data_IF_259473594171
#
_entry.id   IF_259473594171
#
_cell.length_a   1.000
_cell.length_b   1.000
_cell.length_c   1.000
_cell.angle_alpha   90.00
_cell.angle_beta   90.00
_cell.angle_gamma   90.00
#
_symmetry.space_group_name_H-M   'P 1'
#
loop_
_entity.id
_entity.type
_entity.pdbx_description
1 polymer ?
#
# COMPACT_ATOMS: atom_id res chain seq x y z
N UNK A 1 -30.84 18.70 -2.86
CA UNK A 1 -30.81 17.71 -1.66
C UNK A 1 -30.62 16.61 -2.28
N UNK A 2 -29.46 16.85 -2.04
CA UNK A 2 -28.59 15.11 -2.34
C UNK A 2 -28.60 14.14 -1.68
N UNK A 3 -29.14 12.77 -1.85
CA UNK A 3 -29.78 11.82 -1.13
C UNK A 3 -28.34 10.86 -0.85
N UNK A 4 -27.24 11.12 -0.04
CA UNK A 4 -26.13 10.27 0.16
C UNK A 4 -26.08 8.84 -0.11
N UNK A 5 -26.05 8.07 -0.58
CA UNK A 5 -26.26 6.61 -0.95
C UNK A 5 -25.20 6.13 -0.41
N UNK A 6 -25.17 5.09 1.19
CA UNK A 6 -24.33 4.71 1.20
C UNK A 6 -23.90 3.41 0.81
N UNK A 7 -22.85 3.08 -0.07
CA UNK A 7 -22.47 2.12 -1.00
C UNK A 7 -21.81 1.01 0.16
N UNK A 8 -22.84 -0.32 0.36
CA UNK A 8 -22.52 -1.23 1.05
C UNK A 8 -21.74 -2.25 0.43
N UNK A 9 -20.62 -2.77 1.08
CA UNK A 9 -19.73 -3.81 0.26
C UNK A 9 -20.35 -5.32 0.20
N UNK A 10 -20.62 -6.04 -0.95
CA UNK A 10 -20.90 -7.12 -0.93
C UNK A 10 -20.07 -8.03 -0.62
N UNK A 11 -20.69 -8.83 0.98
CA UNK A 11 -20.43 -10.11 1.57
C UNK A 11 -20.22 -9.16 3.46
N UNK A 12 -20.69 -8.57 3.75
CA UNK A 12 -21.31 -8.28 5.04
C UNK A 12 -21.82 -9.16 5.53
N UNK A 13 -21.73 -10.65 6.03
CA UNK A 13 -22.58 -11.07 6.85
C UNK A 13 -23.66 -10.66 8.06
N UNK A 14 -24.60 -10.08 7.86
CA UNK A 14 -25.95 -10.48 8.11
C UNK A 14 -26.98 -11.61 8.65
N UNK A 15 -27.21 -12.36 9.15
CA UNK A 15 -28.29 -13.38 8.26
C UNK A 15 -29.35 -13.22 7.92
N UNK A 16 -29.32 -13.16 6.60
CA UNK A 16 -30.89 -13.34 6.34
C UNK A 16 -30.95 -14.14 5.27
N UNK A 17 -31.40 -15.62 5.44
CA UNK A 17 -31.84 -16.42 4.15
C UNK A 17 -32.28 -15.97 3.03
N UNK A 18 -32.25 -16.12 1.52
CA UNK A 18 -32.76 -15.89 0.24
C UNK A 18 -32.39 -17.60 -0.32
N UNK A 19 -34.16 -17.92 -0.71
CA UNK A 19 -34.09 -19.15 -1.45
C UNK A 19 -34.12 -18.47 -3.16
N UNK A 20 -34.07 -19.15 -3.61
CA UNK A 20 -34.11 -18.71 -5.01
C UNK A 20 -34.04 -19.71 -6.44
N UNK A 21 -34.51 -20.17 -7.19
CA UNK A 21 -34.12 -21.37 -8.04
C UNK A 21 -33.41 -21.22 -8.86
N UNK A 22 -33.02 -22.60 -9.03
CA UNK A 22 -32.20 -22.76 -9.80
C UNK A 22 -32.79 -23.86 -11.18
N UNK A 23 -32.61 -22.97 -12.65
CA UNK A 23 -33.28 -23.65 -13.62
C UNK A 23 -33.54 -22.58 -14.97
N UNK A 24 -32.87 -22.43 -15.67
CA UNK A 24 -33.23 -21.98 -17.21
C UNK A 24 -32.39 -20.67 -17.99
N UNK A 25 -30.81 -21.44 -17.86
CA UNK A 25 -30.22 -20.63 -19.60
C UNK A 25 -29.31 -21.95 -19.93
N UNK A 26 -29.99 -22.54 -21.06
CA UNK A 26 -28.89 -22.99 -21.54
C UNK A 26 -29.22 -22.96 -23.23
N UNK A 27 -27.63 -22.65 -23.54
CA UNK A 27 -26.89 -21.87 -24.06
C UNK A 27 -25.65 -21.09 -23.86
N UNK A 28 -24.52 -21.95 -24.27
CA UNK A 28 -23.23 -21.42 -23.94
C UNK A 28 -23.03 -20.78 -25.39
N UNK A 29 -22.17 -19.08 -24.72
CA UNK A 29 -21.67 -18.01 -25.99
C UNK A 29 -20.73 -19.06 -26.69
N UNK A 30 -20.05 -18.43 -27.94
CA UNK A 30 -19.00 -19.47 -28.01
C UNK A 30 -17.90 -18.94 -27.36
N UNK A 31 -16.53 -19.56 -27.44
CA UNK A 31 -15.54 -19.22 -26.33
C UNK A 31 -14.07 -18.24 -27.49
N UNK A 32 -14.36 -16.76 -26.75
CA UNK A 32 -13.88 -15.90 -26.34
C UNK A 32 -12.68 -15.78 -26.61
N UNK A 33 -11.54 -15.57 -26.83
CA UNK A 33 -10.16 -15.85 -27.74
C UNK A 33 -9.42 -15.24 -25.81
N UNK A 34 -8.19 -15.86 -25.16
CA UNK A 34 -7.43 -15.29 -24.27
C UNK A 34 -6.53 -14.19 -24.52
N UNK A 35 -6.89 -12.90 -23.80
CA UNK A 35 -5.60 -11.97 -24.00
C UNK A 35 -5.72 -11.21 -22.91
N UNK A 36 -4.80 -12.15 -21.94
CA UNK A 36 -4.24 -11.69 -20.64
C UNK A 36 -4.47 -10.63 -19.46
N UNK A 37 -6.08 -10.38 -19.53
CA UNK A 37 -6.69 -8.96 -18.60
C UNK A 37 -7.09 -9.94 -17.14
N UNK A 38 -7.39 -10.80 -16.97
CA UNK A 38 -7.48 -11.62 -15.74
C UNK A 38 -6.89 -12.65 -15.07
N UNK A 39 -5.58 -12.79 -15.93
CA UNK A 39 -5.18 -13.93 -14.97
C UNK A 39 -4.98 -13.96 -13.66
N UNK A 40 -4.60 -12.59 -12.81
CA UNK A 40 -4.28 -12.63 -11.34
C UNK A 40 -5.66 -12.68 -10.73
N UNK A 41 -6.71 -12.00 -11.18
CA UNK A 41 -7.82 -12.21 -10.38
C UNK A 41 -8.74 -13.00 -10.82
N UNK A 42 -8.32 -14.34 -11.21
CA UNK A 42 -9.51 -15.37 -11.45
C UNK A 42 -10.12 -15.88 -9.86
N UNK A 43 -9.04 -16.17 -8.80
CA UNK A 43 -9.46 -16.83 -7.92
C UNK A 43 -10.30 -15.76 -6.69
N UNK A 44 -10.88 -14.67 -7.08
CA UNK A 44 -11.23 -13.72 -6.46
C UNK A 44 -12.67 -13.44 -6.99
N UNK A 45 -13.80 -13.11 -6.17
CA UNK A 45 -15.14 -12.54 -6.33
C UNK A 45 -14.68 -11.42 -6.55
N UNK A 46 -15.22 -10.67 -7.90
CA UNK A 46 -14.94 -9.38 -8.39
C UNK A 46 -15.41 -8.34 -8.34
N UNK A 47 -14.63 -7.04 -7.81
CA UNK A 47 -15.53 -6.22 -7.28
C UNK A 47 -15.33 -4.99 -8.80
N UNK A 48 -15.45 -4.90 -9.47
CA UNK A 48 -14.81 -3.52 -10.85
C UNK A 48 -15.64 -2.18 -11.22
N UNK A 49 -14.48 -1.38 -11.05
CA UNK A 49 -15.24 -0.27 -11.45
C UNK A 49 -15.84 0.47 -10.90
N UNK A 50 -15.94 0.02 -9.57
CA UNK A 50 -16.63 0.87 -8.56
C UNK A 50 -15.45 1.97 -7.76
N UNK A 51 -16.69 3.17 -7.76
CA UNK A 51 -16.06 4.50 -6.47
C UNK A 51 -16.93 4.29 -5.43
N UNK A 52 -15.92 3.96 -4.37
CA UNK A 52 -16.70 4.23 -3.05
C UNK A 52 -16.22 5.51 -2.54
N UNK A 53 -17.16 6.35 -1.66
CA UNK A 53 -17.08 7.44 -1.15
C UNK A 53 -17.36 7.51 0.34
N UNK A 54 -16.60 7.87 1.03
CA UNK A 54 -17.11 8.03 2.58
C UNK A 54 -17.19 7.19 3.18
N UNK A 55 -16.82 5.42 2.77
CA UNK A 55 -17.31 4.41 3.64
C UNK A 55 -16.34 4.05 4.89
N UNK A 56 -17.45 3.64 5.91
CA UNK A 56 -16.59 3.48 6.84
C UNK A 56 -16.81 2.30 7.23
N UNK A 57 -16.00 1.45 7.59
CA UNK A 57 -15.62 0.22 7.99
C UNK A 57 -14.62 -0.51 8.92
N UNK A 58 -15.24 -0.79 9.82
CA UNK A 58 -14.63 -0.91 11.50
C UNK A 58 -15.10 -2.38 11.93
N UNK A 59 -13.63 -2.91 12.72
CA UNK A 59 -13.82 -4.55 12.70
C UNK A 59 -14.49 -5.42 12.57
N UNK A 60 -14.09 -5.55 10.78
CA UNK A 60 -14.74 -6.73 10.12
C UNK A 60 -13.14 -7.26 9.09
N UNK A 61 -13.92 -8.64 9.05
CA UNK A 61 -13.58 -9.51 7.70
C UNK A 61 -13.69 -9.61 6.82
N UNK A 62 -12.89 -8.86 5.86
CA UNK A 62 -13.25 -9.59 4.07
C UNK A 62 -11.96 -10.42 3.54
N UNK A 63 -12.72 -11.45 2.65
CA UNK A 63 -12.06 -12.41 2.41
C UNK A 63 -12.41 -12.84 1.68
N UNK A 64 -11.14 -13.15 0.23
CA UNK A 64 -12.11 -13.31 -1.34
C UNK A 64 -12.52 -12.23 -1.94
N UNK A 65 -12.69 -11.29 -1.66
CA UNK A 65 -12.80 -10.02 -2.56
C UNK A 65 -11.26 -9.93 -3.66
N UNK A 66 -11.77 -9.30 -4.87
CA UNK A 66 -10.73 -8.40 -5.61
C UNK A 66 -11.00 -7.31 -6.08
N UNK A 67 -10.24 -6.34 -5.80
CA UNK A 67 -10.84 -5.54 -6.32
C UNK A 67 -10.04 -4.72 -7.83
N UNK A 68 -10.89 -4.65 -8.35
CA UNK A 68 -10.23 -3.99 -9.95
C UNK A 68 -10.26 -2.69 -10.38
N UNK A 69 -9.75 -1.39 -10.97
CA UNK A 69 -10.36 -0.43 -10.96
C UNK A 69 -11.23 0.55 -10.07
N UNK A 70 -10.68 0.09 -9.11
CA UNK A 70 -11.55 0.90 -8.05
C UNK A 70 -11.41 2.54 -7.67
N UNK A 71 -11.89 3.24 -7.05
CA UNK A 71 -11.54 4.46 -6.39
C UNK A 71 -12.04 4.34 -5.01
N UNK A 72 -11.31 4.96 -3.88
CA UNK A 72 -11.74 4.78 -2.49
C UNK A 72 -11.36 6.09 -2.19
N UNK A 73 -12.67 7.30 -1.79
CA UNK A 73 -12.29 8.48 -1.46
C UNK A 73 -12.93 8.59 -0.58
N UNK A 74 -12.30 9.36 0.50
CA UNK A 74 -12.37 9.58 2.56
C UNK A 74 -13.20 8.73 2.63
N UNK A 75 -12.60 7.16 2.16
CA UNK A 75 -12.99 6.03 3.47
C UNK A 75 -12.07 5.99 4.58
N UNK A 76 -12.71 5.39 5.24
CA UNK A 76 -12.06 4.81 6.69
C UNK A 76 -12.67 3.72 6.73
N UNK A 77 -11.04 3.14 7.20
CA UNK A 77 -11.14 1.71 7.43
C UNK A 77 -9.82 1.19 8.57
N UNK A 78 -11.10 0.74 9.70
CA UNK A 78 -10.48 0.66 10.97
C UNK A 78 -10.54 -1.07 11.26
N UNK A 79 -9.22 -1.31 12.23
CA UNK A 79 -9.26 -3.10 12.31
C UNK A 79 -9.42 -3.74 11.14
N UNK A 80 -9.79 -3.45 9.98
CA UNK A 80 -9.81 -4.26 9.57
C UNK A 80 -9.12 -5.96 8.92
N UNK A 81 -9.18 -7.35 8.76
CA UNK A 81 -8.57 -7.95 8.26
C UNK A 81 -9.22 -8.57 7.10
N UNK A 82 -8.19 -8.82 5.99
CA UNK A 82 -7.88 -8.65 4.71
C UNK A 82 -7.23 -10.02 4.35
N UNK A 83 -8.19 -11.37 4.16
CA UNK A 83 -7.56 -12.43 4.04
C UNK A 83 -8.09 -13.45 2.32
N UNK A 84 -6.76 -13.59 1.65
CA UNK A 84 -6.92 -13.77 0.33
C UNK A 84 -7.57 -12.70 -0.58
N UNK A 85 -7.18 -11.42 -0.61
CA UNK A 85 -7.95 -10.12 -1.29
C UNK A 85 -7.01 -9.53 -2.06
N UNK A 86 -7.27 -9.13 -3.11
CA UNK A 86 -6.69 -8.30 -4.08
C UNK A 86 -7.07 -7.18 -4.49
N UNK A 87 -6.31 -6.37 -4.57
CA UNK A 87 -6.35 -4.98 -5.38
C UNK A 87 -5.48 -4.44 -6.62
N UNK A 88 -6.55 -4.42 -7.87
CA UNK A 88 -5.43 -4.22 -9.05
C UNK A 88 -5.98 -2.97 -9.27
N UNK A 89 -5.07 -2.22 -9.86
CA UNK A 89 -5.60 -0.47 -10.38
C UNK A 89 -6.14 0.32 -9.48
N UNK A 90 -6.08 0.02 -8.50
CA UNK A 90 -6.75 0.78 -7.57
C UNK A 90 -6.48 1.79 -6.82
N UNK A 91 -7.11 2.59 -6.63
CA UNK A 91 -6.94 4.45 -6.32
C UNK A 91 -7.25 4.54 -4.41
N UNK A 92 -6.59 4.96 -3.30
CA UNK A 92 -6.95 5.26 -2.29
C UNK A 92 -6.99 6.54 -2.58
N UNK A 93 -7.64 7.34 -2.07
CA UNK A 93 -7.63 9.32 -1.99
C UNK A 93 -8.49 9.74 -0.68
N UNK A 94 -7.47 10.50 -0.35
CA UNK A 94 -8.06 11.04 1.17
C UNK A 94 -8.48 9.96 2.40
N UNK A 95 -7.76 8.68 2.47
CA UNK A 95 -8.30 7.61 3.33
C UNK A 95 -7.44 7.90 4.65
N UNK A 96 -8.42 7.00 5.25
CA UNK A 96 -7.79 6.33 6.55
C UNK A 96 -7.64 5.02 6.96
N UNK A 97 -6.48 4.35 6.75
CA UNK A 97 -6.27 2.96 6.65
C UNK A 97 -5.74 3.12 8.40
N UNK A 98 -6.25 2.02 9.56
CA UNK A 98 -5.43 1.65 10.75
C UNK A 98 -5.56 0.17 11.30
N UNK A 99 -4.68 -0.04 11.43
CA UNK A 99 -4.93 -1.37 12.05
C UNK A 99 -5.06 -2.26 11.78
N UNK A 100 -4.78 -2.49 9.84
CA UNK A 100 -5.26 -3.32 9.17
C UNK A 100 -4.41 -4.88 9.26
N UNK A 101 -4.84 -5.76 9.10
CA UNK A 101 -4.11 -6.87 9.19
C UNK A 101 -4.45 -7.50 7.77
N UNK A 102 -3.48 -8.28 7.34
CA UNK A 102 -3.69 -9.38 5.98
C UNK A 102 -3.14 -10.19 5.95
N UNK A 103 -3.96 -11.68 5.52
CA UNK A 103 -3.27 -12.37 4.57
C UNK A 103 -3.66 -12.75 2.91
N UNK A 104 -1.92 -13.11 2.59
CA UNK A 104 -2.32 -12.83 1.21
C UNK A 104 -3.17 -12.01 0.44
N UNK A 105 -2.46 -10.80 1.17
CA UNK A 105 -3.04 -9.96 -0.02
C UNK A 105 -1.87 -9.69 -1.27
N UNK A 106 -3.11 -9.26 -2.36
CA UNK A 106 -2.20 -8.68 -3.34
C UNK A 106 -2.75 -7.42 -3.46
N UNK A 107 -0.61 -7.01 -4.00
CA UNK A 107 -1.42 -4.82 -4.13
C UNK A 107 -0.61 -4.98 -5.63
N UNK A 108 -1.09 -4.79 -6.40
CA UNK A 108 -0.88 -4.57 -8.14
C UNK A 108 -1.18 -3.25 -8.22
N UNK A 109 0.02 -2.24 -8.74
CA UNK A 109 -0.70 -0.93 -9.34
C UNK A 109 -1.56 -0.23 -8.70
N UNK A 110 -1.44 0.09 -7.49
CA UNK A 110 -2.41 0.49 -6.15
C UNK A 110 -1.62 1.88 -6.11
N UNK A 111 -2.26 2.91 -5.79
CA UNK A 111 -1.73 4.47 -5.56
C UNK A 111 -2.87 4.59 -4.27
N UNK A 112 -2.13 5.20 -3.20
CA UNK A 112 -2.37 6.09 -1.91
C UNK A 112 -1.85 7.36 -1.99
N UNK A 113 -3.09 7.92 -2.06
CA UNK A 113 -3.04 9.59 -1.86
C UNK A 113 -3.52 10.21 -1.06
N UNK A 114 -2.67 10.92 -0.26
CA UNK A 114 -3.33 12.06 0.85
C UNK A 114 -3.60 10.90 1.95
N UNK A 115 -3.07 10.16 2.53
CA UNK A 115 -3.80 8.81 3.03
C UNK A 115 -3.37 9.24 4.56
N UNK A 116 -3.79 8.58 5.34
CA UNK A 116 -3.35 8.00 6.78
C UNK A 116 -2.86 6.92 7.02
N UNK A 117 -2.33 6.59 6.86
CA UNK A 117 -1.73 4.60 7.35
C UNK A 117 -1.24 4.30 8.40
N UNK A 118 -1.58 3.78 9.45
CA UNK A 118 -1.68 3.79 10.67
C UNK A 118 -1.48 2.21 11.39
N UNK A 119 -0.25 1.81 11.57
CA UNK A 119 0.12 0.36 12.44
C UNK A 119 -0.19 -0.55 11.67
N UNK A 120 0.04 -0.46 9.87
CA UNK A 120 0.08 -2.13 8.95
C UNK A 120 1.42 -2.22 9.06
N UNK A 121 1.46 -3.84 8.92
CA UNK A 121 2.60 -4.70 8.84
C UNK A 121 2.48 -5.11 7.27
N UNK A 122 3.27 -4.74 6.71
CA UNK A 122 3.49 -5.09 5.33
C UNK A 122 3.91 -5.98 4.13
N UNK A 123 4.66 -6.95 5.45
CA UNK A 123 5.33 -8.13 5.21
C UNK A 123 4.57 -9.54 5.08
N UNK A 124 4.90 -10.16 3.95
CA UNK A 124 4.11 -11.67 3.40
C UNK A 124 3.19 -11.22 2.75
N UNK A 125 3.18 -9.94 1.62
CA UNK A 125 2.74 -9.31 0.57
C UNK A 125 2.64 -10.61 -0.39
N UNK A 126 1.41 -10.86 -1.87
CA UNK A 126 1.67 -11.98 -2.93
C UNK A 126 2.60 -11.00 -3.71
N UNK A 127 3.39 -11.79 -4.51
CA UNK A 127 3.96 -11.04 -5.73
C UNK A 127 3.28 -11.66 -6.98
N UNK A 128 3.14 -10.68 -7.84
CA UNK A 128 3.52 -9.81 -7.89
C UNK A 128 3.21 -8.19 -7.62
N UNK A 129 3.54 -7.53 -7.10
CA UNK A 129 3.96 -6.40 -5.93
C UNK A 129 4.17 -4.91 -6.25
N UNK A 130 3.02 -4.16 -6.74
CA UNK A 130 3.34 -2.72 -7.19
C UNK A 130 2.44 -1.88 -6.62
N UNK A 131 2.61 -0.61 -5.49
CA UNK A 131 2.57 0.35 -5.19
C UNK A 131 3.15 1.90 -5.10
N UNK A 132 2.34 2.75 -4.96
CA UNK A 132 3.28 4.28 -4.02
C UNK A 132 1.95 4.65 -3.12
N UNK A 133 2.81 5.76 -2.57
CA UNK A 133 2.11 6.43 -1.63
C UNK A 133 2.37 7.75 -1.66
N UNK A 134 2.00 9.07 -1.96
CA UNK A 134 2.18 10.11 -2.13
C UNK A 134 1.29 10.95 -1.41
N UNK A 135 2.26 11.92 -1.07
CA UNK A 135 1.56 13.06 0.06
C UNK A 135 0.91 12.46 1.49
N UNK A 136 1.23 11.37 1.85
CA UNK A 136 0.67 10.32 2.80
C UNK A 136 1.11 10.66 4.22
N UNK A 137 0.92 9.95 5.39
CA UNK A 137 1.61 10.26 6.14
C UNK A 137 1.38 8.76 6.86
N UNK A 138 2.40 8.22 7.26
CA UNK A 138 2.92 6.77 7.46
C UNK A 138 3.02 6.38 9.01
N UNK A 139 2.73 5.97 9.96
CA UNK A 139 2.67 6.00 11.14
C UNK A 139 3.00 4.59 12.03
N UNK A 140 4.10 4.00 12.81
CA UNK A 140 4.45 2.91 13.28
C UNK A 140 3.98 1.93 12.13
N UNK A 141 4.22 1.85 10.87
CA UNK A 141 3.95 0.97 9.38
C UNK A 141 5.58 -0.12 9.66
N UNK A 142 5.61 -1.14 8.87
CA UNK A 142 6.94 -2.10 8.59
C UNK A 142 6.90 -2.61 7.56
N UNK A 143 7.96 -2.68 6.65
CA UNK A 143 8.08 -2.91 4.71
C UNK A 143 8.95 -4.33 5.29
N UNK A 144 8.87 -4.58 6.40
CA UNK A 144 10.38 -5.51 6.67
C UNK A 144 10.22 -7.07 5.62
N UNK A 145 11.56 -6.99 4.76
CA UNK A 145 11.48 -7.63 4.18
C UNK A 145 10.98 -8.01 2.35
N UNK A 146 10.12 -6.68 2.18
CA UNK A 146 9.99 -6.58 1.26
C UNK A 146 11.08 -6.01 0.11
N UNK A 147 10.20 -6.71 -1.67
CA UNK A 147 10.96 -6.02 -2.79
C UNK A 147 9.86 -5.58 -3.36
N UNK A 148 11.06 -3.90 -2.83
CA UNK A 148 9.83 -2.62 -3.50
C UNK A 148 10.64 -1.65 -4.42
N UNK A 149 11.60 -2.02 -5.57
CA UNK A 149 12.07 -1.44 -6.38
C UNK A 149 11.47 -0.25 -7.15
N UNK A 150 12.15 1.12 -7.57
CA UNK A 150 11.78 1.98 -7.82
C UNK A 150 10.27 2.74 -7.58
N UNK A 151 9.75 1.98 -5.85
CA UNK A 151 8.49 2.41 -5.15
C UNK A 151 8.74 3.83 -5.06
N UNK A 152 7.61 4.68 -4.98
CA UNK A 152 7.43 6.12 -5.11
C UNK A 152 6.88 6.36 -3.49
N UNK A 153 7.21 7.14 -2.31
CA UNK A 153 7.06 7.36 -1.21
C UNK A 153 6.88 9.18 -1.11
N UNK A 154 6.91 9.98 -1.90
CA UNK A 154 7.26 11.25 -2.25
C UNK A 154 6.07 12.25 -1.07
N UNK A 155 6.75 12.96 -0.80
CA UNK A 155 5.95 13.92 0.11
C UNK A 155 5.11 13.24 1.33
N UNK A 156 5.61 12.29 1.73
CA UNK A 156 5.62 11.66 2.79
C UNK A 156 5.70 12.15 4.01
N UNK A 157 5.16 11.75 5.16
CA UNK A 157 5.60 12.11 6.61
C UNK A 157 5.72 10.73 7.07
N UNK A 158 6.66 9.83 7.45
CA UNK A 158 7.21 8.57 7.72
C UNK A 158 7.68 9.23 9.40
N UNK A 159 6.43 8.44 9.85
CA UNK A 159 6.61 8.18 11.77
C UNK A 159 6.87 6.98 12.10
N UNK A 160 7.79 6.81 12.91
CA UNK A 160 8.34 5.42 13.58
C UNK A 160 8.13 4.53 12.25
N UNK A 161 8.42 4.71 11.38
CA UNK A 161 8.02 3.38 10.42
C UNK A 161 9.35 2.35 10.03
N UNK A 162 9.79 1.64 9.26
CA UNK A 162 10.07 0.28 9.64
C UNK A 162 11.02 -0.13 8.53
N UNK A 163 11.76 0.35 7.60
CA UNK A 163 12.63 -0.30 6.51
C UNK A 163 13.47 -1.37 7.32
N UNK A 164 13.40 -2.58 7.08
CA UNK A 164 14.61 -3.60 7.43
C UNK A 164 14.27 -4.55 6.38
N UNK A 165 15.77 -5.19 5.71
CA UNK A 165 15.77 -6.05 4.96
C UNK A 165 15.24 -5.73 3.49
N UNK A 166 14.98 -4.83 3.17
CA UNK A 166 13.95 -4.24 1.73
C UNK A 166 15.01 -3.59 0.32
N UNK A 167 14.26 -4.04 -0.55
CA UNK A 167 15.10 -3.86 -1.69
C UNK A 167 14.60 -2.51 -1.79
N UNK A 168 14.87 -1.01 -2.35
CA UNK A 168 14.29 -0.07 -2.69
C UNK A 168 15.68 0.70 -3.58
N UNK A 169 15.67 -0.21 -4.25
CA UNK A 169 16.61 0.68 -4.91
C UNK A 169 15.89 1.57 -5.88
N UNK A 170 16.63 2.44 -6.65
CA UNK A 170 15.93 3.42 -7.38
C UNK A 170 14.81 4.22 -6.82
N UNK A 171 14.34 3.98 -5.24
CA UNK A 171 13.18 4.43 -5.04
C UNK A 171 12.74 5.62 -4.72
N UNK A 172 12.06 6.69 -4.63
CA UNK A 172 11.78 8.08 -4.45
C UNK A 172 11.13 8.30 -3.49
N UNK A 173 12.17 9.36 -2.17
CA UNK A 173 11.34 10.08 -1.35
C UNK A 173 11.96 10.99 -1.32
N UNK A 174 11.62 12.00 -2.04
CA UNK A 174 11.25 13.16 -2.32
C UNK A 174 10.55 14.12 -1.76
N UNK A 175 11.02 15.25 -0.65
CA UNK A 175 10.26 16.34 0.03
C UNK A 175 9.47 15.40 1.02
N UNK A 176 10.18 14.14 1.30
CA UNK A 176 9.21 13.35 2.44
C UNK A 176 10.01 13.98 3.85
N UNK A 177 9.17 13.60 5.16
CA UNK A 177 9.75 13.89 6.51
C UNK A 177 9.99 12.55 7.18
N UNK A 178 10.92 12.27 7.65
CA UNK A 178 11.29 11.16 8.37
C UNK A 178 11.82 11.42 10.04
N UNK A 179 10.93 10.88 10.81
CA UNK A 179 10.51 11.67 12.34
C UNK A 179 10.74 9.88 12.95
N UNK A 180 11.91 9.64 13.41
CA UNK A 180 12.45 8.14 14.24
C UNK A 180 11.91 6.98 13.01
N UNK A 181 11.82 7.23 11.71
CA UNK A 181 12.15 6.19 10.61
C UNK A 181 13.09 5.35 10.32
N UNK A 182 13.40 4.13 10.32
CA UNK A 182 14.53 3.43 10.14
C UNK A 182 14.62 2.85 9.11
N UNK A 183 15.89 2.69 8.59
CA UNK A 183 16.87 1.87 7.66
C UNK A 183 17.66 1.16 7.73
N UNK A 184 16.98 -0.05 7.75
CA UNK A 184 17.97 -1.22 8.34
C UNK A 184 18.93 -2.76 7.38
N UNK A 185 19.72 -2.47 7.04
CA UNK A 185 20.03 -3.61 5.62
C UNK A 185 19.29 -3.71 4.40
N UNK A 186 18.88 -2.49 4.08
CA UNK A 186 18.05 -2.17 3.19
C UNK A 186 19.18 -2.13 1.86
N UNK A 187 18.58 -2.18 0.21
CA UNK A 187 19.33 -2.07 -0.66
C UNK A 187 18.42 -0.52 -1.07
N UNK A 188 19.21 0.67 -0.91
CA UNK A 188 18.77 1.78 -1.13
C UNK A 188 20.33 2.58 -2.70
N UNK A 189 20.66 1.39 -3.49
CA UNK A 189 21.09 2.03 -4.93
C UNK A 189 19.89 2.94 -5.38
N UNK A 190 20.69 3.74 -5.91
CA UNK A 190 20.21 4.59 -6.59
C UNK A 190 19.25 5.41 -6.02
N UNK A 191 18.59 5.44 -4.76
CA UNK A 191 17.56 6.01 -4.38
C UNK A 191 17.60 7.54 -4.51
N UNK A 192 16.24 7.90 -4.26
CA UNK A 192 16.30 9.65 -4.29
C UNK A 192 15.64 9.93 -3.12
N UNK A 193 16.35 11.04 -1.98
CA UNK A 193 15.93 11.01 -1.00
C UNK A 193 15.82 12.81 -1.12
N UNK A 194 16.15 13.41 -1.89
CA UNK A 194 16.33 15.04 -1.76
C UNK A 194 15.16 15.88 -1.60
N UNK A 195 15.30 17.29 -1.01
CA UNK A 195 14.15 17.79 -0.25
C UNK A 195 13.71 16.99 0.92
N UNK A 196 14.47 16.29 1.27
CA UNK A 196 13.75 15.48 2.58
C UNK A 196 14.00 16.22 3.87
N UNK A 197 13.28 15.48 4.72
CA UNK A 197 14.18 16.14 5.98
C UNK A 197 14.12 14.85 7.24
N UNK A 198 14.77 15.34 8.05
CA UNK A 198 14.96 14.31 9.34
C UNK A 198 15.34 12.54 8.91
N UNK A 199 15.96 12.97 7.63
CA UNK A 199 16.80 11.53 7.41
C UNK A 199 17.58 10.81 7.83
N UNK A 200 17.61 9.64 8.49
CA UNK A 200 19.29 9.50 9.10
C UNK A 200 19.71 8.17 8.51
N UNK A 201 20.70 7.88 7.88
CA UNK A 201 21.61 7.01 7.54
C UNK A 201 22.25 5.94 7.79
N UNK A 202 22.69 4.88 7.89
CA UNK A 202 24.05 4.42 8.35
C UNK A 202 24.31 3.43 7.19
N UNK A 203 25.96 3.97 6.59
CA UNK A 203 25.88 3.53 5.26
C UNK A 203 26.73 2.66 5.54
N UNK A 204 26.95 1.56 6.66
CA UNK A 204 28.13 0.33 6.99
C UNK A 204 26.86 -0.61 6.92
N UNK A 205 25.47 -0.17 7.42
CA UNK A 205 24.29 -1.42 7.12
C UNK A 205 23.28 -1.43 6.06
N UNK A 206 23.88 -0.37 5.35
CA UNK A 206 23.11 -0.31 3.88
C UNK A 206 23.80 -0.11 2.85
N UNK A 207 22.89 -0.17 1.48
CA UNK A 207 23.86 -0.36 0.25
C UNK A 207 23.30 0.74 -0.04
N UNK A 208 24.46 1.62 -0.38
CA UNK A 208 24.17 3.53 -0.96
C UNK A 208 25.05 3.73 -1.63
N UNK A 209 24.99 3.18 -2.94
CA UNK A 209 25.39 3.47 -4.46
C UNK A 209 24.81 4.62 -5.21
N UNK A 210 25.33 5.60 -5.33
CA UNK A 210 24.60 6.38 -6.27
C UNK A 210 23.29 7.28 -5.38
N UNK A 211 22.75 7.17 -4.41
CA UNK A 211 22.08 8.03 -3.45
C UNK A 211 22.47 9.24 -3.48
N UNK A 212 20.75 10.34 -3.48
CA UNK A 212 20.81 11.79 -3.82
C UNK A 212 20.61 11.75 -2.29
N UNK A 213 21.08 12.24 -1.77
CA UNK A 213 20.65 12.78 -0.41
C UNK A 213 20.97 14.37 -0.07
N UNK A 214 19.97 14.97 0.94
CA UNK A 214 20.40 16.41 1.56
C UNK A 214 21.57 16.48 1.90
N UNK A 215 21.96 18.11 1.97
CA UNK A 215 23.00 17.65 2.83
C UNK A 215 23.30 17.67 4.07
N UNK A 216 22.34 17.39 5.27
CA UNK A 216 22.19 17.21 6.34
C UNK A 216 22.41 15.69 6.35
N UNK A 217 21.54 15.33 5.89
CA UNK A 217 21.50 13.59 6.40
C UNK A 217 23.09 13.26 5.66
N UNK A 218 23.80 13.98 4.63
CA UNK A 218 25.23 13.56 3.96
C UNK A 218 25.69 13.52 5.49
N UNK A 219 25.74 14.86 5.93
CA UNK A 219 26.75 15.23 7.00
C UNK A 219 26.56 13.90 8.27
N UNK A 220 24.98 13.57 8.25
CA UNK A 220 24.84 12.45 9.43
C UNK A 220 25.49 11.54 9.04
N UNK A 221 25.93 10.94 7.49
CA UNK A 221 26.31 9.42 7.42
C UNK A 221 27.95 9.63 8.59
N UNK A 222 28.03 10.71 8.64
CA UNK A 222 29.62 10.99 9.25
C UNK A 222 29.60 11.37 10.68
N UNK A 223 28.74 11.05 11.70
CA UNK A 223 27.71 11.57 12.98
C UNK A 223 28.58 10.01 13.73
N UNK A 224 28.04 8.82 13.45
CA UNK A 224 29.21 7.73 13.99
C UNK A 224 30.82 7.82 13.87
N UNK A 225 31.39 8.09 13.54
CA UNK A 225 32.83 8.75 13.23
C UNK A 225 32.95 9.78 14.41
N UNK A 226 32.29 10.32 15.38
CA UNK A 226 32.33 11.46 16.07
C UNK A 226 33.91 12.32 15.63
N UNK A 227 33.60 13.09 14.13
CA UNK A 227 34.24 13.85 13.54
C UNK A 227 34.00 15.26 13.89
N UNK A 228 34.86 16.53 14.32
CA UNK A 228 34.99 17.52 13.92
C UNK A 228 34.44 18.50 12.75
N UNK A 229 33.31 18.55 12.49
CA UNK A 229 33.45 18.88 10.78
C UNK A 229 33.44 20.83 11.19
N UNK A 230 34.29 21.91 10.47
CA UNK A 230 34.33 23.51 10.62
C UNK A 230 34.22 23.48 9.21
#
# INVERSE_FOLDING_TARGET
MLKTGAARLPGCRGSGRLKGNLRQYTGLPPPIPATDRYVFMRHYRPVENRHFRALRIKDKRISGLGFYQCTFEGCEFTALSLASCAFEQCEFINCSLSNLTHQHLTVLSVRFQACKVLGIQWESLNFPLSFCMTGSKLIYNSFHGNSLPEIEFSHCNLIDTQFTRCDLRKSNFTGSEFIHTTFEHCCLNGANFLDSEGLVLDAESNAINDVSLPLEAALGLLHKYRLTIR
#
